data_IF_396115549963
#
_entry.id   IF_396115549963
#
_cell.length_a   1.000
_cell.length_b   1.000
_cell.length_c   1.000
_cell.angle_alpha   90.00
_cell.angle_beta   90.00
_cell.angle_gamma   90.00
#
_symmetry.space_group_name_H-M   'P 1'
#
loop_
_entity.id
_entity.type
_entity.pdbx_description
1 polymer ?
#
# COMPACT_ATOMS: atom_id res chain seq x y z
N UNK A 1 -13.44 5.07 11.57
CA UNK A 1 -13.81 4.34 10.36
C UNK A 1 -13.12 4.05 9.50
N UNK A 2 -12.27 2.69 8.97
CA UNK A 2 -11.22 2.38 8.39
C UNK A 2 -11.59 2.42 7.10
N UNK A 3 -10.96 2.80 6.06
CA UNK A 3 -11.78 2.18 4.12
C UNK A 3 -10.25 1.61 3.87
N UNK A 4 -10.30 1.03 3.19
CA UNK A 4 -9.34 0.60 2.47
C UNK A 4 -9.46 0.15 1.04
N UNK A 5 -8.33 0.90 0.01
CA UNK A 5 -8.23 0.92 -1.46
C UNK A 5 -7.59 -0.32 -1.62
N UNK A 6 -7.71 -1.49 -1.92
CA UNK A 6 -6.81 -1.98 -2.64
C UNK A 6 -6.96 -1.74 -3.83
N UNK A 7 -5.32 -1.83 -4.14
CA UNK A 7 -4.97 -1.69 -5.51
C UNK A 7 -5.12 -2.83 -6.10
N UNK A 8 -6.13 -3.15 -6.87
CA UNK A 8 -6.12 -4.76 -7.63
C UNK A 8 -6.40 -5.22 -8.96
N UNK A 9 -5.94 -5.94 -9.60
CA UNK A 9 -5.73 -6.13 -10.75
C UNK A 9 -6.34 -7.18 -11.09
N UNK A 10 -7.31 -7.88 -9.46
CA UNK A 10 -7.88 -8.96 -9.75
C UNK A 10 -9.10 -8.99 -8.53
N UNK A 11 -9.66 -9.98 -7.94
CA UNK A 11 -10.84 -9.60 -7.21
C UNK A 11 -10.34 -9.73 -5.62
N UNK A 12 -10.53 -8.95 -4.93
CA UNK A 12 -10.05 -9.22 -3.43
C UNK A 12 -11.28 -10.11 -2.67
N UNK A 13 -10.69 -11.07 -1.93
CA UNK A 13 -11.56 -11.46 -0.99
C UNK A 13 -11.41 -10.21 0.66
N UNK A 14 -12.42 -10.22 0.82
CA UNK A 14 -12.31 -9.32 2.32
C UNK A 14 -12.84 -10.52 3.22
N UNK A 15 -12.77 -10.37 4.76
CA UNK A 15 -13.22 -11.24 5.86
C UNK A 15 -14.66 -10.79 6.03
N UNK A 16 -15.90 -11.73 6.16
CA UNK A 16 -17.09 -11.09 7.18
C UNK A 16 -17.35 -9.86 7.59
N UNK A 17 -18.45 -9.50 7.81
CA UNK A 17 -18.13 -7.94 8.13
C UNK A 17 -17.80 -8.21 9.86
N UNK A 18 -16.81 -7.70 10.35
CA UNK A 18 -16.72 -7.49 12.15
C UNK A 18 -17.20 -6.72 12.43
N UNK A 19 -17.70 -6.90 13.72
CA UNK A 19 -18.78 -6.02 14.67
C UNK A 19 -18.93 -4.30 14.76
N UNK A 20 -20.15 -4.09 14.73
CA UNK A 20 -20.28 -2.69 15.52
C UNK A 20 -19.65 -1.54 14.95
N UNK A 21 -19.61 -0.68 13.58
CA UNK A 21 -19.19 0.27 13.14
C UNK A 21 -17.71 0.66 12.89
N UNK A 22 -17.07 -0.29 12.18
CA UNK A 22 -15.63 -0.35 11.41
C UNK A 22 -16.12 -1.53 10.15
N UNK A 23 -16.37 -0.89 9.38
CA UNK A 23 -16.53 -1.58 7.71
C UNK A 23 -15.20 -1.62 7.06
N UNK A 24 -14.58 -2.90 6.61
CA UNK A 24 -14.08 -2.66 5.17
C UNK A 24 -14.42 -2.09 3.96
N UNK A 25 -14.12 -0.86 3.58
CA UNK A 25 -14.59 -0.12 2.44
C UNK A 25 -13.67 -0.28 1.79
N UNK A 26 -14.01 -1.72 0.33
CA UNK A 26 -13.49 -2.01 -0.70
C UNK A 26 -13.82 -0.94 -2.01
N UNK A 27 -11.98 -0.42 -2.32
CA UNK A 27 -12.13 0.04 -3.63
C UNK A 27 -11.20 -0.47 -4.17
N UNK A 28 -11.90 -0.97 -5.47
CA UNK A 28 -11.10 -1.50 -6.62
C UNK A 28 -10.53 -0.51 -7.38
N UNK A 29 -8.84 -1.30 -7.59
CA UNK A 29 -7.88 -0.07 -8.42
C UNK A 29 -8.27 -0.26 -9.42
N UNK A 30 -7.67 0.57 -10.55
CA UNK A 30 -7.62 0.86 -12.04
C UNK A 30 -6.30 -0.20 -12.56
N UNK A 31 -7.17 -1.00 -13.90
CA UNK A 31 -5.86 -1.08 -14.74
C UNK A 31 -5.90 0.19 -15.72
N UNK A 32 -5.08 0.25 -15.84
CA UNK A 32 -4.68 1.68 -16.90
C UNK A 32 -5.18 1.14 -18.18
N UNK A 33 -5.91 1.36 -18.74
CA UNK A 33 -5.95 0.73 -20.71
C UNK A 33 -4.83 1.59 -21.16
N UNK A 34 -3.62 0.33 -21.17
CA UNK A 34 -2.46 0.67 -21.88
C UNK A 34 -2.50 1.28 -22.79
N UNK A 35 -3.79 1.45 -23.75
CA UNK A 35 -4.24 2.44 -24.93
C UNK A 35 -4.23 4.07 -24.66
N UNK A 36 -4.22 4.41 -23.53
CA UNK A 36 -4.33 5.76 -22.77
C UNK A 36 -2.76 6.11 -22.47
N UNK A 37 -1.70 5.62 -22.16
CA UNK A 37 -0.66 5.79 -21.54
C UNK A 37 0.36 6.56 -23.10
N UNK A 38 1.37 7.66 -22.93
CA UNK A 38 1.95 8.15 -23.78
C UNK A 38 2.95 6.92 -24.30
N UNK A 39 2.83 7.22 -25.34
CA UNK A 39 3.63 6.20 -26.68
C UNK A 39 5.58 6.95 -25.94
N UNK A 40 5.92 5.50 -25.18
CA UNK A 40 7.00 5.73 -24.39
C UNK A 40 8.40 5.21 -25.77
N UNK A 41 9.23 5.92 -25.74
CA UNK A 41 10.46 4.73 -26.65
C UNK A 41 10.57 3.99 -25.86
N UNK A 42 10.99 2.75 -27.02
CA UNK A 42 10.26 1.26 -26.24
C UNK A 42 12.00 1.01 -26.18
N UNK A 43 13.18 1.32 -25.64
CA UNK A 43 14.12 0.37 -25.54
C UNK A 43 14.40 0.57 -23.67
N UNK A 44 13.55 1.27 -22.87
CA UNK A 44 13.86 1.32 -21.93
C UNK A 44 13.05 0.39 -20.82
N UNK A 45 11.67 0.61 -21.47
CA UNK A 45 10.89 -0.06 -20.81
C UNK A 45 10.50 -1.43 -20.44
N UNK A 46 11.24 -2.14 -19.62
CA UNK A 46 10.79 -3.57 -19.02
C UNK A 46 9.09 -4.50 -19.38
N UNK A 47 7.98 -3.94 -19.09
CA UNK A 47 6.85 -4.29 -19.90
C UNK A 47 6.08 -2.64 -19.53
N UNK A 48 4.51 -2.89 -20.05
CA UNK A 48 3.30 -2.27 -19.85
C UNK A 48 3.32 -2.11 -18.20
N UNK A 49 3.35 -3.87 -17.64
CA UNK A 49 2.80 -3.80 -16.78
C UNK A 49 3.72 -2.59 -15.33
N UNK A 50 4.97 -2.52 -15.56
CA UNK A 50 5.54 -1.86 -14.42
C UNK A 50 5.15 -0.18 -14.51
N UNK A 51 4.48 0.30 -15.81
CA UNK A 51 4.01 1.65 -15.87
C UNK A 51 2.57 1.63 -14.74
N UNK A 52 2.01 0.68 -14.94
CA UNK A 52 0.80 0.61 -14.61
C UNK A 52 0.57 0.78 -12.90
N UNK A 53 1.49 0.05 -12.45
CA UNK A 53 2.16 0.07 -11.27
C UNK A 53 2.85 1.53 -10.71
N UNK A 54 3.23 2.01 -11.28
CA UNK A 54 4.00 3.20 -10.67
C UNK A 54 2.78 4.09 -10.53
N UNK A 55 2.09 4.20 -11.41
CA UNK A 55 0.83 4.82 -11.07
C UNK A 55 -0.32 4.42 -9.62
N UNK A 56 -0.06 4.21 -9.28
CA UNK A 56 -1.15 3.06 -8.42
C UNK A 56 -1.37 4.16 -6.86
N UNK A 57 -0.30 5.02 -6.92
CA UNK A 57 -0.28 6.32 -6.32
C UNK A 57 -0.96 7.32 -6.49
N UNK A 58 -0.88 7.71 -7.65
CA UNK A 58 -1.40 8.49 -8.51
C UNK A 58 -3.01 8.45 -8.65
N UNK A 59 -4.07 7.57 -8.66
CA UNK A 59 -4.95 6.92 -8.96
C UNK A 59 -5.71 6.93 -7.24
N UNK A 60 -4.71 6.50 -6.16
CA UNK A 60 -5.66 6.29 -5.05
C UNK A 60 -5.33 7.79 -4.51
N UNK A 61 -4.64 9.08 -4.76
CA UNK A 61 -4.56 10.57 -4.60
C UNK A 61 -5.27 10.83 -5.39
N UNK A 62 -5.85 10.70 -6.72
CA UNK A 62 -6.92 10.94 -7.03
C UNK A 62 -8.43 10.80 -6.93
N UNK A 63 -8.72 9.63 -6.55
CA UNK A 63 -10.23 9.38 -6.03
C UNK A 63 -10.20 9.77 -4.73
N UNK A 64 -9.11 9.32 -3.55
CA UNK A 64 -8.90 10.41 -2.28
C UNK A 64 -9.84 11.66 -2.22
N UNK A 65 -10.22 12.50 -3.00
CA UNK A 65 -10.53 14.01 -2.79
C UNK A 65 -12.24 13.38 -3.14
N UNK A 66 -12.48 12.84 -4.37
CA UNK A 66 -13.79 12.00 -4.85
C UNK A 66 -14.62 12.06 -3.52
N UNK A 67 -14.01 11.34 -2.89
CA UNK A 67 -14.66 10.28 -1.80
C UNK A 67 -14.56 11.82 -0.68
N UNK A 68 -15.48 12.24 0.09
CA UNK A 68 -15.61 13.21 0.57
C UNK A 68 -15.18 12.61 2.19
N UNK A 69 -13.42 12.49 2.43
CA UNK A 69 -13.40 11.23 3.52
C UNK A 69 -12.79 12.10 4.91
N UNK A 70 -13.19 11.64 6.02
CA UNK A 70 -12.42 11.88 7.25
C UNK A 70 -11.87 9.90 7.41
N UNK A 71 -10.69 10.06 7.54
CA UNK A 71 -10.71 8.29 7.91
C UNK A 71 -9.22 7.46 7.63
N UNK A 72 -8.62 6.46 7.87
CA UNK A 72 -7.74 5.98 7.33
C UNK A 72 -7.56 5.31 6.28
N UNK A 73 -6.89 4.94 5.59
CA UNK A 73 -6.65 4.49 4.29
C UNK A 73 -5.85 3.78 4.14
N UNK A 74 -5.88 1.96 4.01
CA UNK A 74 -4.55 1.16 3.30
C UNK A 74 -4.75 0.84 2.50
N UNK A 75 -3.22 0.97 1.15
CA UNK A 75 -3.11 0.89 0.22
C UNK A 75 -2.57 -0.83 0.35
N UNK A 76 -3.23 -2.15 -0.77
CA UNK A 76 -2.37 -2.92 -0.47
C UNK A 76 -2.64 -3.88 -2.27
N UNK A 77 -1.40 -4.38 -2.44
CA UNK A 77 -1.61 -5.49 -3.52
C UNK A 77 -2.66 -6.34 -3.40
N UNK A 78 -2.94 -7.08 -4.54
CA UNK A 78 -3.78 -8.04 -4.47
C UNK A 78 -3.49 -9.49 -3.87
N UNK A 79 -2.21 -10.28 -3.71
CA UNK A 79 -1.65 -11.17 -3.14
C UNK A 79 -1.38 -10.92 -1.74
N UNK A 80 -2.27 -10.43 -1.26
CA UNK A 80 -2.52 -9.76 0.40
C UNK A 80 -3.85 -10.89 0.98
N UNK A 81 -3.04 -11.19 2.27
CA UNK A 81 -4.14 -11.59 2.91
C UNK A 81 -4.11 -11.13 4.21
N UNK A 82 -5.49 -10.51 4.91
CA UNK A 82 -5.92 -9.96 6.13
C UNK A 82 -6.22 -10.86 7.05
N UNK A 83 -5.18 -10.73 8.55
CA UNK A 83 -5.31 -11.61 9.55
C UNK A 83 -6.47 -10.73 10.67
N UNK A 84 -6.50 -9.54 10.40
CA UNK A 84 -7.16 -8.52 11.51
C UNK A 84 -8.37 -8.24 11.14
N UNK A 85 -9.13 -7.58 12.58
CA UNK A 85 -10.05 -6.86 12.03
C UNK A 85 -9.51 -5.46 12.05
N UNK A 86 -10.50 -4.91 11.46
CA UNK A 86 -10.28 -3.00 11.25
C UNK A 86 -9.89 -2.38 12.11
N UNK A 87 -10.64 -3.10 14.03
CA UNK A 87 -10.19 -2.09 14.56
C UNK A 87 -9.20 -2.52 15.46
N UNK A 88 -8.56 -3.72 15.34
CA UNK A 88 -7.07 -3.97 15.66
C UNK A 88 -5.80 -3.51 14.86
N UNK A 89 -6.36 -2.94 13.54
CA UNK A 89 -5.25 -2.92 12.76
C UNK A 89 -5.34 -1.13 12.70
N UNK A 90 -6.43 -0.28 12.95
CA UNK A 90 -6.22 0.82 13.35
C UNK A 90 -5.56 1.36 14.62
N UNK A 91 -5.84 0.13 15.75
CA UNK A 91 -5.43 0.50 17.03
C UNK A 91 -3.57 0.31 16.88
N UNK A 92 -3.52 -0.90 16.15
CA UNK A 92 -2.20 -0.80 15.81
C UNK A 92 -1.12 0.42 14.84
N UNK A 93 -2.25 0.68 14.27
CA UNK A 93 -1.79 2.23 13.26
C UNK A 93 -1.39 3.41 13.83
N UNK A 94 -2.31 3.64 14.63
CA UNK A 94 -2.09 4.48 16.00
C UNK A 94 -1.03 4.67 16.69
N UNK A 95 -0.68 3.81 17.23
CA UNK A 95 0.79 2.65 17.71
C UNK A 95 2.05 3.84 16.99
N UNK A 96 2.30 3.51 15.90
CA UNK A 96 3.15 4.00 14.71
C UNK A 96 3.41 5.31 14.83
N UNK A 97 2.15 5.86 15.83
CA UNK A 97 2.61 7.50 15.13
C UNK A 97 2.99 8.45 14.43
N UNK A 98 2.71 8.08 13.07
CA UNK A 98 3.48 8.33 11.74
C UNK A 98 2.22 8.63 10.89
N UNK A 99 1.25 9.42 10.14
CA UNK A 99 0.55 9.80 9.14
C UNK A 99 0.93 9.11 8.11
N UNK A 100 2.01 8.26 7.59
CA UNK A 100 2.02 7.01 6.81
C UNK A 100 2.85 6.40 7.71
N UNK A 101 2.66 4.61 7.31
CA UNK A 101 3.34 3.56 7.77
C UNK A 101 3.58 2.99 6.54
N UNK A 102 4.40 2.64 5.36
CA UNK A 102 4.86 1.58 4.49
C UNK A 102 5.48 0.08 5.15
N UNK A 103 4.77 -0.83 4.48
CA UNK A 103 5.51 -2.36 4.79
C UNK A 103 6.75 -2.14 4.45
N UNK A 104 7.76 -3.01 5.17
CA UNK A 104 8.99 -2.96 5.05
C UNK A 104 9.71 -4.84 4.80
N UNK A 105 10.53 -5.08 4.05
CA UNK A 105 11.11 -5.74 3.63
C UNK A 105 12.37 -6.22 4.39
N UNK A 106 13.22 -7.45 4.09
CA UNK A 106 14.69 -7.45 4.54
C UNK A 106 15.19 -7.60 3.12
N UNK A 107 14.55 -7.74 1.93
CA UNK A 107 15.61 -7.53 0.76
C UNK A 107 15.22 -5.78 0.20
N UNK A 108 16.40 -5.34 -0.75
CA UNK A 108 16.52 -4.60 -1.21
C UNK A 108 16.00 -4.91 -2.71
N UNK A 109 15.10 -4.21 -3.02
CA UNK A 109 14.40 -4.48 -4.54
C UNK A 109 13.30 -2.87 -4.79
N UNK A 110 13.66 -3.11 -6.04
CA UNK A 110 15.10 -3.05 -6.80
C UNK A 110 16.03 -2.26 -5.79
N UNK A 111 17.47 -2.88 -6.28
CA UNK A 111 18.50 -2.47 -5.68
C UNK A 111 19.63 -1.78 -6.43
N UNK A 112 18.98 -0.44 -6.81
CA UNK A 112 19.91 0.16 -7.79
C UNK A 112 21.74 0.93 -7.91
N UNK A 113 21.97 0.51 -6.62
CA UNK A 113 23.18 1.05 -6.11
C UNK A 113 23.42 0.37 -4.56
N UNK A 114 23.94 -0.86 -4.70
CA UNK A 114 24.35 -1.57 -3.32
C UNK A 114 25.28 -1.04 -3.03
N UNK A 115 26.44 0.20 -3.08
CA UNK A 115 27.27 0.45 -2.45
C UNK A 115 27.02 1.75 -1.52
N UNK A 116 25.85 2.14 -1.93
CA UNK A 116 25.56 3.62 -1.14
C UNK A 116 23.56 2.93 -0.78
N UNK A 117 23.76 2.39 0.08
CA UNK A 117 22.23 2.11 0.75
C UNK A 117 21.72 2.76 1.50
N UNK A 118 21.17 3.77 0.90
CA UNK A 118 20.00 4.75 2.54
C UNK A 118 18.90 4.13 3.17
N UNK A 119 19.12 2.85 3.38
CA UNK A 119 18.27 2.56 4.22
C UNK A 119 18.77 1.45 5.37
N UNK A 120 19.82 1.68 5.60
CA UNK A 120 21.10 1.01 6.10
C UNK A 120 20.60 1.09 7.90
N UNK A 121 20.66 -0.19 8.30
CA UNK A 121 19.84 -0.38 9.63
C UNK A 121 19.92 -1.74 10.30
N UNK A 122 19.93 -1.75 11.80
CA UNK A 122 20.11 -3.22 12.24
C UNK A 122 19.19 -3.79 12.19
N UNK A 123 17.98 -3.33 11.96
CA UNK A 123 16.75 -4.43 12.12
C UNK A 123 16.64 -5.30 10.26
N UNK A 124 15.98 -6.57 10.74
CA UNK A 124 16.01 -7.42 9.14
C UNK A 124 14.80 -6.98 7.91
N UNK A 125 13.90 -6.52 8.64
CA UNK A 125 13.08 -5.62 7.68
C UNK A 125 13.18 -3.89 7.82
N UNK A 126 13.70 -3.78 6.58
CA UNK A 126 14.48 -1.87 6.78
C UNK A 126 14.74 -1.81 5.53
N UNK A 127 14.01 -2.37 4.37
CA UNK A 127 13.57 -1.72 3.07
C UNK A 127 11.94 -1.80 2.34
N UNK A 128 11.79 -0.30 2.28
CA UNK A 128 10.22 -0.33 1.45
C UNK A 128 9.60 -0.77 0.99
N UNK A 129 8.54 -1.30 0.68
CA UNK A 129 8.27 -2.37 0.40
C UNK A 129 6.84 -1.71 -0.01
N UNK A 130 6.35 -1.40 -1.57
CA UNK A 130 4.82 -0.33 -2.34
C UNK A 130 3.90 -1.26 -2.24
N UNK A 131 4.14 -2.42 -2.10
CA UNK A 131 2.61 -3.48 -1.97
C UNK A 131 1.35 -3.25 -0.63
N UNK A 132 2.32 -2.28 0.39
CA UNK A 132 1.58 -1.99 1.60
C UNK A 132 1.79 -0.76 2.12
N UNK A 133 0.86 -0.33 2.51
CA UNK A 133 0.82 1.04 3.08
C UNK A 133 -0.42 1.52 3.99
N UNK A 134 -0.60 2.24 4.71
CA UNK A 134 -1.18 2.96 6.01
C UNK A 134 -1.21 4.19 5.77
N UNK A 135 -2.05 5.02 5.96
CA UNK A 135 -2.07 6.50 6.32
C UNK A 135 -3.64 7.18 6.20
N UNK A 136 -3.19 8.08 6.13
CA UNK A 136 -4.02 9.76 6.27
C UNK A 136 -3.94 9.61 4.63
N UNK A 137 -5.18 10.63 4.38
CA UNK A 137 -6.12 11.03 3.13
C UNK A 137 -4.49 11.86 2.39
N UNK A 138 -4.05 13.11 3.36
CA UNK A 138 -3.07 13.78 3.19
C UNK A 138 -1.74 13.28 2.97
N UNK A 139 -1.25 12.07 3.83
CA UNK A 139 -0.04 11.48 3.52
C UNK A 139 0.17 10.55 2.37
N UNK A 140 -0.94 10.40 1.39
CA UNK A 140 -0.67 9.56 0.20
C UNK A 140 -0.50 10.35 -0.60
N UNK A 141 -1.44 11.86 -0.33
CA UNK A 141 -1.74 12.94 -1.30
C UNK A 141 -0.04 13.35 -1.65
N UNK A 142 0.90 13.58 -0.52
CA UNK A 142 2.32 14.26 -0.32
C UNK A 142 3.00 12.96 -0.94
N UNK A 143 2.74 11.57 -0.49
CA UNK A 143 3.63 10.79 -1.24
C UNK A 143 3.31 10.82 -2.74
N UNK A 144 2.33 10.89 -3.67
CA UNK A 144 1.81 10.78 -5.29
C UNK A 144 2.43 12.18 -5.34
N UNK A 145 2.66 13.66 -4.85
CA UNK A 145 3.29 14.47 -4.73
C UNK A 145 4.23 14.73 -5.23
N UNK A 146 5.20 13.95 -4.14
CA UNK A 146 6.51 13.53 -4.23
C UNK A 146 7.10 12.58 -5.69
N UNK A 147 6.32 11.71 -5.80
CA UNK A 147 6.56 10.68 -6.84
C UNK A 147 6.13 12.08 -8.51
N UNK A 148 5.19 12.68 -8.09
CA UNK A 148 4.88 12.97 -9.73
C UNK A 148 6.12 14.42 -10.02
N UNK A 149 6.59 14.89 -8.94
CA UNK A 149 7.72 16.17 -8.87
C UNK A 149 9.04 15.43 -9.03
N UNK A 150 9.54 13.72 -9.35
CA UNK A 150 10.52 13.73 -9.98
C UNK A 150 10.93 13.86 -11.07
N UNK A 151 12.07 14.20 -11.57
CA UNK A 151 12.14 15.17 -12.98
C UNK A 151 11.70 14.33 -14.04
N UNK A 152 11.17 13.02 -13.97
CA UNK A 152 11.02 12.04 -15.36
C UNK A 152 10.13 10.99 -14.89
N UNK A 153 9.21 11.23 -14.14
CA UNK A 153 8.14 10.22 -13.53
C UNK A 153 7.35 9.80 -14.53
N UNK A 154 6.80 8.63 -14.82
CA UNK A 154 7.04 7.88 -13.66
C UNK A 154 8.53 6.67 -14.24
N UNK A 155 9.50 7.40 -14.40
CA UNK A 155 10.81 7.03 -14.71
C UNK A 155 11.32 7.45 -12.86
N UNK A 156 12.01 6.56 -12.38
CA UNK A 156 12.53 6.63 -10.85
C UNK A 156 14.34 6.63 -11.18
N UNK A 157 14.57 8.18 -10.78
CA UNK A 157 16.15 7.71 -10.65
C UNK A 157 16.60 6.59 -9.91
N UNK A 158 17.46 6.32 -10.23
CA UNK A 158 18.91 5.32 -9.94
C UNK A 158 19.30 6.19 -8.61
N UNK A 159 19.64 5.57 -7.38
CA UNK A 159 20.49 5.86 -6.44
C UNK A 159 21.64 6.04 -6.51
N UNK A 160 22.60 6.75 -7.73
CA UNK A 160 23.73 6.98 -7.71
C UNK A 160 23.99 8.31 -7.47
N UNK A 161 23.89 8.32 -6.19
CA UNK A 161 24.87 9.91 -5.47
C UNK A 161 23.76 10.53 -4.57
N UNK A 162 22.76 9.95 -4.20
CA UNK A 162 22.39 10.69 -2.38
C UNK A 162 23.06 11.43 -1.47
N UNK A 163 24.89 11.33 -1.73
CA UNK A 163 25.25 11.82 -0.76
C UNK A 163 26.27 12.95 -0.81
N UNK A 164 25.58 13.48 -1.82
CA UNK A 164 26.06 15.27 -2.08
C UNK A 164 24.95 15.98 -2.37
N UNK A 165 25.37 17.32 -1.84
CA UNK A 165 23.70 18.61 -2.71
C UNK A 165 23.89 18.57 -4.01
N UNK A 166 23.70 17.74 -4.70
CA UNK A 166 23.44 17.93 -5.73
C UNK A 166 22.32 16.89 -6.75
N UNK A 167 20.98 17.33 -6.57
CA UNK A 167 20.26 17.96 -7.49
C UNK A 167 20.97 19.17 -8.14
N UNK A 168 21.62 19.89 -8.65
CA UNK A 168 21.41 20.82 -9.05
C UNK A 168 22.49 20.76 -10.07
N UNK A 169 22.86 19.25 -10.42
CA UNK A 169 23.77 19.23 -11.42
C UNK A 169 23.54 17.68 -12.08
N UNK A 170 22.78 16.87 -12.32
CA UNK A 170 22.12 15.99 -13.03
C UNK A 170 21.92 16.82 -14.04
N UNK A 171 23.44 15.98 -14.88
CA UNK A 171 23.79 16.68 -16.28
C UNK A 171 22.50 15.42 -16.67
N UNK A 172 21.75 15.81 -17.53
CA UNK A 172 21.36 15.59 -19.24
C UNK A 172 21.54 14.01 -20.04
N UNK A 173 22.18 13.43 -18.74
CA UNK A 173 22.76 11.79 -19.82
C UNK A 173 21.63 10.90 -18.88
N UNK A 174 20.51 10.61 -19.53
CA UNK A 174 19.27 9.66 -19.31
C UNK A 174 20.04 8.21 -19.04
N UNK A 175 20.83 7.96 -18.48
CA UNK A 175 21.47 6.55 -18.95
C UNK A 175 20.87 5.41 -18.17
N UNK A 176 20.22 6.04 -17.10
CA UNK A 176 19.33 4.85 -16.11
C UNK A 176 18.14 5.38 -15.75
N UNK A 177 17.25 5.08 -16.75
CA UNK A 177 15.76 4.93 -15.94
C UNK A 177 15.34 3.96 -15.58
N UNK A 178 14.69 3.55 -14.61
CA UNK A 178 13.87 2.20 -14.45
C UNK A 178 12.34 2.53 -13.65
N UNK A 179 11.75 2.28 -14.44
CA UNK A 179 10.18 2.48 -14.20
C UNK A 179 9.64 1.26 -13.13
N UNK A 180 9.96 1.25 -12.21
CA UNK A 180 9.20 0.39 -10.71
C UNK A 180 8.79 1.27 -9.78
N UNK A 181 7.71 0.72 -8.93
CA UNK A 181 6.59 1.53 -8.28
C UNK A 181 7.48 2.01 -6.94
N UNK A 182 8.07 0.07 -6.47
CA UNK A 182 8.98 0.13 -5.44
C UNK A 182 9.77 1.29 -4.95
N UNK A 183 10.73 1.08 -6.43
CA UNK A 183 11.96 2.24 -6.49
C UNK A 183 11.50 3.73 -6.64
N UNK A 184 9.80 4.17 -7.35
CA UNK A 184 9.63 5.19 -6.52
C UNK A 184 8.99 5.50 -5.79
N UNK A 185 8.22 4.83 -4.78
CA UNK A 185 8.10 4.36 -3.62
C UNK A 185 9.39 5.10 -2.76
N UNK A 186 10.69 4.05 -2.84
CA UNK A 186 11.80 5.24 -2.22
C UNK A 186 12.17 5.89 -1.87
N UNK A 187 12.28 6.31 -3.74
CA UNK A 187 12.81 7.27 -3.58
C UNK A 187 11.53 9.00 -3.32
N UNK A 188 10.43 8.90 -3.43
CA UNK A 188 9.32 9.77 -2.70
C UNK A 188 10.14 9.76 -1.31
N UNK A 189 9.84 9.05 -0.69
CA UNK A 189 9.73 8.70 0.81
C UNK A 189 11.58 9.70 1.23
N UNK A 190 12.44 9.27 0.93
CA UNK A 190 13.35 10.37 1.11
C UNK A 190 13.35 11.56 0.91
N UNK A 191 12.52 11.89 -0.16
CA UNK A 191 12.46 13.37 -0.44
C UNK A 191 11.40 14.36 0.70
N UNK A 192 11.55 13.80 1.76
CA UNK A 192 10.93 14.39 2.96
C UNK A 192 9.40 14.21 3.02
N UNK A 193 8.79 13.03 2.40
CA UNK A 193 7.56 12.59 2.82
C UNK A 193 7.54 12.08 4.64
N UNK A 194 6.81 12.34 5.20
CA UNK A 194 6.76 12.24 6.85
C UNK A 194 6.04 10.47 6.49
N UNK A 195 6.91 9.57 6.80
CA UNK A 195 6.64 8.40 7.39
C UNK A 195 7.08 7.47 8.57
N UNK A 196 6.88 6.18 8.62
CA UNK A 196 7.71 5.30 9.48
C UNK A 196 7.25 4.00 8.29
N UNK A 197 8.63 3.42 8.78
CA UNK A 197 8.66 1.26 8.09
C UNK A 197 8.24 0.66 9.38
N UNK A 198 7.30 -0.53 9.01
CA UNK A 198 6.94 -1.40 9.71
C UNK A 198 8.17 -2.54 9.68
N UNK A 199 9.37 -2.12 10.63
CA UNK A 199 10.71 -3.06 10.80
C UNK A 199 10.00 -4.17 11.99
N UNK A 200 8.97 -4.19 11.94
CA UNK A 200 8.87 -5.04 13.14
C UNK A 200 7.58 -6.03 12.68
N UNK A 201 6.82 -5.71 11.68
CA UNK A 201 5.72 -6.61 11.12
C UNK A 201 4.52 -6.72 12.10
N UNK A 202 4.45 -4.99 12.69
CA UNK A 202 3.18 -5.28 13.36
C UNK A 202 2.03 -4.83 12.73
N UNK A 203 1.80 -4.86 11.31
CA UNK A 203 0.62 -3.92 10.63
C UNK A 203 1.23 -4.95 9.35
N UNK A 204 2.21 -5.02 8.91
CA UNK A 204 2.77 -5.46 7.64
C UNK A 204 3.86 -6.62 7.47
N UNK A 205 3.51 -7.67 6.69
CA UNK A 205 4.62 -8.67 6.54
C UNK A 205 4.97 -9.15 5.17
N UNK A 206 5.92 -8.53 4.33
CA UNK A 206 6.26 -8.89 2.93
C UNK A 206 6.91 -10.38 2.86
N UNK A 207 6.50 -11.00 2.62
CA UNK A 207 6.82 -12.87 3.01
C UNK A 207 7.77 -13.33 1.78
N UNK A 208 7.54 -12.47 0.50
CA UNK A 208 8.91 -13.12 -0.61
C UNK A 208 9.86 -12.89 -0.16
N UNK A 209 10.69 -12.41 0.40
CA UNK A 209 11.81 -12.23 1.80
C UNK A 209 12.35 -12.98 3.04
N UNK A 210 11.18 -13.71 3.18
CA UNK A 210 10.45 -13.87 4.62
C UNK A 210 11.28 -15.70 4.70
N UNK A 211 12.09 -16.62 5.21
CA UNK A 211 12.12 -17.78 5.18
C UNK A 211 11.19 -18.46 6.25
N UNK A 212 11.00 -19.82 5.43
CA UNK A 212 9.60 -20.70 6.43
C UNK A 212 9.77 -21.09 7.64
N UNK A 213 10.92 -21.01 8.50
CA UNK A 213 10.82 -20.87 9.61
C UNK A 213 10.81 -19.51 10.01
N UNK A 214 10.79 -18.57 9.65
CA UNK A 214 10.11 -17.04 10.20
C UNK A 214 8.74 -16.83 10.31
N UNK A 215 7.70 -17.42 9.66
CA UNK A 215 6.62 -17.42 9.47
C UNK A 215 6.44 -18.97 9.64
N UNK A 216 5.20 -18.65 11.36
CA UNK A 216 4.87 -19.99 12.18
C UNK A 216 3.30 -19.39 12.27
N UNK A 217 2.73 -20.39 12.28
CA UNK A 217 1.26 -20.68 12.15
C UNK A 217 0.91 -21.30 13.91
N UNK A 218 0.43 -19.63 14.84
CA UNK A 218 -0.03 -19.68 15.69
C UNK A 218 -1.34 -21.01 16.10
N UNK A 219 -1.08 -22.04 17.13
CA UNK A 219 -2.02 -22.79 17.27
C UNK A 219 -3.23 -22.37 18.10
N UNK A 220 -2.87 -21.57 18.95
CA UNK A 220 -4.24 -21.43 19.30
C UNK A 220 -5.39 -20.25 18.81
N UNK A 221 -5.28 -19.68 17.44
CA UNK A 221 -6.32 -18.74 16.95
C UNK A 221 -5.67 -18.83 15.26
N UNK A 222 -5.16 -19.70 14.97
CA UNK A 222 -4.60 -19.58 13.03
C UNK A 222 -3.74 -18.65 12.36
N UNK A 223 -3.56 -17.55 13.54
CA UNK A 223 -2.50 -16.48 12.91
C UNK A 223 -1.16 -16.73 12.47
N UNK A 224 -0.44 -16.36 11.61
CA UNK A 224 0.42 -16.39 10.86
C UNK A 224 1.31 -15.40 12.25
N UNK A 225 2.03 -15.97 12.89
CA UNK A 225 3.37 -15.06 13.60
C UNK A 225 4.68 -14.78 12.67
N UNK A 226 5.30 -13.37 13.03
CA UNK A 226 6.57 -13.31 12.72
C UNK A 226 7.71 -13.50 13.56
N UNK A 227 8.51 -14.41 13.34
CA UNK A 227 9.31 -15.00 14.83
C UNK A 227 10.12 -13.99 14.92
N UNK A 228 11.05 -13.70 13.83
CA UNK A 228 12.23 -12.56 14.72
C UNK A 228 11.44 -11.50 15.38
N UNK A 229 10.34 -10.58 14.91
CA UNK A 229 9.93 -9.82 15.92
C UNK A 229 8.52 -10.47 17.11
N UNK A 230 8.01 -11.57 16.98
CA UNK A 230 7.28 -12.07 17.71
C UNK A 230 5.93 -11.42 17.44
N UNK A 231 5.84 -10.86 16.31
CA UNK A 231 4.23 -10.27 16.01
C UNK A 231 3.28 -10.93 14.52
N UNK A 232 2.08 -10.69 15.32
CA UNK A 232 1.29 -11.14 14.87
C UNK A 232 0.69 -10.07 13.52
N UNK A 233 1.81 -9.98 12.22
CA UNK A 233 0.88 -9.17 11.36
C UNK A 233 -0.37 -9.13 10.93
N UNK A 234 -0.98 -7.88 10.73
CA UNK A 234 -2.06 -7.58 10.06
C UNK A 234 -2.85 -8.14 8.83
N UNK A 235 -1.49 -7.68 7.82
CA UNK A 235 -1.92 -7.93 6.34
C UNK A 235 0.04 -9.21 5.86
N UNK A 236 -0.51 -10.23 5.16
CA UNK A 236 0.47 -10.62 4.82
C UNK A 236 0.63 -10.16 3.03
N UNK A 237 1.33 -10.26 2.71
CA UNK A 237 1.68 -9.95 1.59
C UNK A 237 3.02 -10.47 0.50
N UNK A 238 2.58 -11.64 0.01
CA UNK A 238 3.23 -12.47 -1.05
C UNK A 238 3.68 -12.29 -1.97
N UNK A 239 4.36 -10.87 -1.95
CA UNK A 239 5.36 -10.27 -3.16
C UNK A 239 6.28 -11.52 -3.82
N UNK A 240 6.69 -11.12 -5.08
CA UNK A 240 7.60 -11.78 -5.77
C UNK A 240 7.08 -13.43 -6.74
N UNK A 241 7.14 -13.70 -7.76
CA UNK A 241 6.86 -14.80 -8.33
C UNK A 241 6.89 -15.48 -8.47
N UNK A 242 7.57 -16.57 -7.46
CA UNK A 242 7.43 -17.82 -6.86
C UNK A 242 6.81 -17.91 -5.69
N UNK A 243 7.53 -16.96 -4.77
CA UNK A 243 6.34 -16.67 -3.50
C UNK A 243 5.14 -16.53 -3.20
N UNK A 244 4.58 -15.96 -4.31
CA UNK A 244 2.91 -15.96 -4.28
C UNK A 244 2.60 -16.88 -4.69
N UNK A 245 2.58 -17.40 -5.79
CA UNK A 245 1.61 -18.70 -5.87
C UNK A 245 1.72 -20.19 -4.86
N UNK A 246 3.01 -20.60 -4.77
CA UNK A 246 3.07 -21.59 -3.72
C UNK A 246 3.21 -21.50 -1.99
N UNK A 247 2.90 -20.13 -1.47
CA UNK A 247 2.54 -19.97 -0.26
C UNK A 247 1.30 -19.36 -0.23
N UNK A 248 0.63 -19.02 -1.44
CA UNK A 248 -0.86 -18.72 -1.21
C UNK A 248 -1.71 -19.76 -1.18
N UNK A 249 -1.49 -21.04 -1.85
CA UNK A 249 -1.80 -22.26 -2.46
C UNK A 249 -1.86 -23.10 -1.06
N UNK A 250 -0.74 -22.79 -0.35
CA UNK A 250 -0.36 -23.34 1.02
C UNK A 250 -1.40 -22.60 2.03
N UNK A 251 -1.96 -21.46 2.03
CA UNK A 251 -2.09 -20.93 3.30
C UNK A 251 -3.67 -20.30 2.85
N UNK A 252 -4.24 -20.81 1.45
CA UNK A 252 -5.69 -20.61 1.11
C UNK A 252 -6.26 -21.34 2.10
N UNK A 253 -6.15 -22.94 2.21
CA UNK A 253 -6.84 -24.08 2.95
C UNK A 253 -7.16 -23.63 4.16
N UNK A 254 -5.88 -23.03 5.06
CA UNK A 254 -5.74 -22.65 6.34
C UNK A 254 -6.61 -22.01 6.67
N UNK A 255 -6.33 -20.38 5.91
CA UNK A 255 -7.14 -18.94 5.56
C UNK A 255 -8.50 -19.77 5.88
N UNK A 256 -9.47 -20.21 4.76
CA UNK A 256 -10.90 -20.77 5.05
C UNK A 256 -11.21 -21.33 6.62
N UNK A 257 -10.58 -22.24 7.01
CA UNK A 257 -10.81 -22.75 8.83
C UNK A 257 -11.13 -22.07 9.52
N UNK A 258 -10.08 -20.74 9.16
CA UNK A 258 -9.59 -20.02 10.72
C UNK A 258 -11.00 -18.61 10.36
N UNK A 259 -11.27 -17.91 9.56
CA UNK A 259 -11.73 -16.86 9.20
C UNK A 259 -12.89 -17.12 8.80
N UNK A 260 -13.61 -18.28 8.42
CA UNK A 260 -14.69 -18.40 7.83
C UNK A 260 -14.93 -17.92 6.29
N UNK A 261 -15.81 -18.20 6.05
CA UNK A 261 -15.87 -18.23 4.15
C UNK A 261 -15.60 -16.69 3.98
N UNK A 262 -14.42 -16.38 2.99
CA UNK A 262 -14.31 -14.90 2.92
C UNK A 262 -15.55 -14.98 1.73
N UNK A 263 -16.32 -13.52 1.65
CA UNK A 263 -17.22 -13.40 0.78
C UNK A 263 -16.62 -12.60 -0.60
N UNK A 264 -16.44 -12.51 -1.79
CA UNK A 264 -16.12 -11.52 -2.67
C UNK A 264 -17.45 -10.77 -2.54
N UNK A 265 -17.12 -10.02 -2.38
CA UNK A 265 -18.29 -8.71 -2.10
C UNK A 265 -18.02 -7.86 -3.68
N UNK A 266 -19.31 -7.52 -4.89
CA UNK A 266 -19.20 -6.69 -5.78
C UNK A 266 -19.21 -5.22 -5.33
N UNK A 267 -17.75 -5.15 -6.12
CA UNK A 267 -17.29 -3.61 -6.12
C UNK A 267 -18.57 -2.50 -6.11
N UNK A 268 -19.01 -1.66 -5.09
CA UNK A 268 -19.87 -0.20 -5.19
C UNK A 268 -18.88 0.63 -6.26
N UNK A 269 -19.51 0.67 -6.74
CA UNK A 269 -19.15 1.53 -8.17
C UNK A 269 -19.22 2.80 -7.69
N UNK A 270 -18.49 3.63 -7.59
CA UNK A 270 -17.51 4.62 -7.39
C UNK A 270 -18.90 5.98 -7.12
N UNK A 271 -19.71 6.05 -8.07
CA UNK A 271 -21.15 6.85 -8.04
C UNK A 271 -22.13 6.85 -6.89
N UNK A 272 -22.18 5.54 -6.34
CA UNK A 272 -23.44 5.03 -5.21
C UNK A 272 -23.52 5.67 -3.89
N UNK A 273 -22.23 6.39 -3.53
CA UNK A 273 -22.01 6.29 -2.54
C UNK A 273 -22.50 7.92 -1.31
N UNK A 274 -23.02 8.80 -2.34
CA UNK A 274 -23.64 9.59 -2.18
C UNK A 274 -24.98 10.06 -2.03
N UNK A 275 -25.90 8.98 -2.62
CA UNK A 275 -27.70 9.53 -2.61
C UNK A 275 -27.95 8.94 -0.93
N UNK A 276 -27.05 7.82 0.03
CA UNK A 276 -27.76 7.92 1.45
C UNK A 276 -27.44 9.02 2.52
N UNK A 277 -26.50 9.39 2.74
CA UNK A 277 -26.03 10.92 3.71
C UNK A 277 -26.50 11.95 3.16
N UNK A 278 -26.94 12.78 1.74
CA UNK A 278 -27.85 13.95 1.71
C UNK A 278 -28.92 14.45 2.18
N UNK A 279 -29.75 12.86 2.90
CA UNK A 279 -31.32 13.11 3.43
C UNK A 279 -31.01 13.49 4.71
N UNK A 280 -30.15 12.86 5.86
CA UNK A 280 -30.60 13.45 6.96
C UNK A 280 -29.83 14.86 7.49
N UNK A 281 -29.11 15.31 6.62
CA UNK A 281 -28.76 16.84 7.01
C UNK A 281 -30.25 18.03 6.64
N UNK A 282 -31.03 17.79 6.08
CA UNK A 282 -32.20 18.09 5.62
C UNK A 282 -32.99 18.56 6.80
N UNK A 283 -32.88 17.83 7.51
CA UNK A 283 -34.09 18.16 8.83
C UNK A 283 -34.08 18.86 10.03
N UNK A 284 -32.85 19.79 9.82
CA UNK A 284 -32.82 20.94 11.04
C UNK A 284 -33.86 22.05 10.80
N UNK A 285 -35.08 21.77 10.99
CA UNK A 285 -35.68 23.22 11.10
C UNK A 285 -35.39 24.10 11.76
N UNK A 286 -35.89 25.63 10.45
CA UNK A 286 -35.32 26.48 11.21
C UNK A 286 -36.76 27.17 11.83
N UNK A 287 -36.72 27.20 12.86
CA UNK A 287 -37.93 27.42 13.66
C UNK A 287 -37.97 29.38 14.02
N UNK A 288 -38.71 29.73 13.37
CA UNK A 288 -38.84 31.39 13.14
C UNK A 288 -39.70 31.86 14.10
N UNK A 289 -38.68 32.96 14.98
CA UNK A 289 -38.90 33.45 15.80
C UNK A 289 -39.13 35.45 15.45
N UNK A 290 -40.75 35.44 15.52
CA UNK A 290 -40.83 36.66 15.08
C UNK A 290 -41.52 36.92 16.03
N UNK A 291 -41.47 38.39 16.87
CA UNK A 291 -42.03 39.03 18.07
C UNK A 291 -40.44 40.12 17.97
#
# INVERSE_FOLDING_TARGET
MLRVGFHTNQQTSAPPTYDAGHTFHVMKGWWADSHTLPSWPSRQIRTPYDMHQTHKFQWLAEELPKVRHQGIVLLADTDTFVQCSPAELLERFAEMRSPLVVGAEARWWPAPDRHNNPWAGSTKLRYPNSGLAIGTPEAFVQLAHAQRTLQHFPCCPMFANYTSNVYSNYSSTLHSCMIDDQLCVQVALLRGVEYSLDTQAKLFLNVGSTSPDELVQRHSDGRWVYVPSNTTPCVLHFNGHHSAKVRMNALAPLAKKVLGTWVVRPSVPAATIDAQGANESKKIKTTNASS
#
